data_IF_756095835549
#
_entry.id   IF_756095835549
#
_cell.length_a   1.000
_cell.length_b   1.000
_cell.length_c   1.000
_cell.angle_alpha   90.00
_cell.angle_beta   90.00
_cell.angle_gamma   90.00
#
_symmetry.space_group_name_H-M   'P 1'
#
loop_
_entity.id
_entity.type
_entity.pdbx_description
1 polymer ?
#
# COMPACT_ATOMS: atom_id res chain seq x y z
N UNK A 1 -21.79 0.17 21.99
CA UNK A 1 -20.23 0.63 22.52
C UNK A 1 -20.17 1.88 21.72
N UNK A 2 -19.37 2.77 22.29
CA UNK A 2 -19.26 3.98 21.61
C UNK A 2 -18.34 4.09 20.88
N UNK A 3 -18.31 4.52 19.80
CA UNK A 3 -16.87 4.26 18.50
C UNK A 3 -16.10 5.04 19.10
N UNK A 4 -14.34 4.10 19.07
CA UNK A 4 -13.33 5.13 19.55
C UNK A 4 -13.30 5.66 18.94
N UNK A 5 -12.99 7.60 18.60
CA UNK A 5 -12.85 7.98 17.71
C UNK A 5 -11.09 8.39 17.54
N UNK A 6 -10.65 7.62 16.14
CA UNK A 6 -9.52 8.00 16.01
C UNK A 6 -8.34 8.90 15.80
N UNK A 7 -7.58 9.53 16.59
CA UNK A 7 -6.84 10.50 16.86
C UNK A 7 -5.50 10.58 16.56
N UNK A 8 -4.56 9.37 16.64
CA UNK A 8 -3.58 9.36 16.39
C UNK A 8 -3.30 7.89 15.48
N UNK A 9 -2.61 8.51 14.29
CA UNK A 9 -2.48 7.34 13.16
C UNK A 9 -1.10 7.40 12.43
N UNK A 10 -0.79 6.35 12.41
CA UNK A 10 1.13 6.11 12.14
C UNK A 10 1.05 6.05 10.78
N UNK A 11 2.57 6.62 10.73
CA UNK A 11 2.67 7.08 9.42
C UNK A 11 4.23 6.96 9.41
N UNK A 12 4.73 5.86 8.22
CA UNK A 12 6.01 6.08 7.75
C UNK A 12 6.33 7.30 6.43
N UNK A 13 7.42 8.32 6.95
CA UNK A 13 7.31 9.25 5.87
C UNK A 13 8.58 8.85 4.93
N UNK A 14 8.85 7.36 4.82
CA UNK A 14 9.44 6.71 3.82
C UNK A 14 8.61 5.71 3.01
N UNK A 15 7.12 5.49 2.91
CA UNK A 15 6.47 4.89 2.30
C UNK A 15 5.21 6.25 1.90
N UNK A 16 5.65 6.01 0.55
CA UNK A 16 4.84 6.94 -0.24
C UNK A 16 3.78 7.02 -0.52
N UNK A 17 3.07 5.23 -0.45
CA UNK A 17 1.61 4.89 -0.57
C UNK A 17 1.22 5.35 0.29
N UNK A 18 1.66 5.28 1.94
CA UNK A 18 1.11 4.76 2.70
C UNK A 18 0.58 6.19 3.37
N UNK A 19 1.74 7.05 3.20
CA UNK A 19 2.05 8.82 2.95
C UNK A 19 0.40 9.59 2.23
N UNK A 20 0.54 8.64 0.97
CA UNK A 20 -0.60 9.44 0.23
C UNK A 20 -2.10 8.84 0.77
N UNK A 21 -2.45 7.88 1.11
CA UNK A 21 -3.43 7.11 0.91
C UNK A 21 -3.82 7.32 3.03
N UNK A 22 -2.99 7.65 3.55
CA UNK A 22 -3.24 8.47 5.03
C UNK A 22 -4.03 9.71 4.89
N UNK A 23 -3.34 10.35 3.73
CA UNK A 23 -4.13 11.87 3.66
C UNK A 23 -5.21 12.00 3.25
N UNK A 24 -5.05 11.12 2.40
CA UNK A 24 -6.77 11.29 1.26
C UNK A 24 -7.68 10.31 2.56
N UNK A 25 -7.37 9.41 3.47
CA UNK A 25 -8.43 8.48 4.30
C UNK A 25 -8.75 9.81 5.03
N UNK A 26 -7.73 10.51 5.78
CA UNK A 26 -8.22 11.21 6.84
C UNK A 26 -8.48 13.26 6.79
N UNK A 27 -8.73 13.14 5.52
CA UNK A 27 -8.58 14.32 5.04
C UNK A 27 -9.59 15.07 5.46
N UNK A 28 -9.35 16.09 5.84
CA UNK A 28 -10.51 17.31 7.13
C UNK A 28 -10.43 16.38 8.35
N UNK A 29 -9.96 15.59 8.90
CA UNK A 29 -10.12 14.74 9.74
C UNK A 29 -9.10 15.75 11.35
N UNK A 30 -9.52 15.88 12.39
CA UNK A 30 -8.49 16.41 13.24
C UNK A 30 -7.35 15.35 13.77
N UNK A 31 -6.51 14.70 13.34
CA UNK A 31 -5.63 13.55 13.68
C UNK A 31 -4.26 14.03 13.45
N UNK A 32 -3.78 13.57 14.77
CA UNK A 32 -1.89 13.48 14.46
C UNK A 32 -1.10 12.54 14.25
N UNK A 33 -0.50 12.49 13.02
CA UNK A 33 0.60 11.64 12.22
C UNK A 33 1.91 11.62 13.31
N UNK A 34 1.33 10.37 13.81
CA UNK A 34 2.60 10.02 15.09
C UNK A 34 3.82 8.68 14.02
N UNK A 35 5.34 9.51 13.93
CA UNK A 35 6.05 9.04 12.68
C UNK A 35 6.46 7.72 13.09
N UNK A 36 6.49 6.84 12.97
CA UNK A 36 6.93 5.61 12.90
C UNK A 36 6.98 4.67 12.10
N UNK A 37 8.53 4.48 11.67
CA UNK A 37 9.07 3.13 10.56
C UNK A 37 7.99 1.87 10.66
N UNK A 38 7.48 1.76 9.42
CA UNK A 38 6.51 0.54 8.84
C UNK A 38 6.18 -0.62 10.02
N UNK A 39 7.54 -1.39 9.75
CA UNK A 39 7.58 -1.97 10.82
C UNK A 39 7.19 -1.95 12.33
N UNK A 40 7.17 -1.00 12.76
CA UNK A 40 6.79 -0.90 14.50
C UNK A 40 5.34 -0.30 14.43
N UNK A 41 4.29 -0.04 13.11
CA UNK A 41 3.24 0.09 13.46
C UNK A 41 2.44 -0.73 14.19
N UNK A 42 2.50 -1.65 13.57
CA UNK A 42 1.94 -3.01 14.66
C UNK A 42 1.52 -2.82 16.25
N UNK A 43 3.07 -3.11 16.43
CA UNK A 43 3.62 -3.14 17.90
C UNK A 43 2.80 -1.97 18.74
N UNK A 44 3.10 -0.47 17.41
CA UNK A 44 2.37 0.59 18.55
C UNK A 44 0.73 0.44 19.27
N UNK A 45 0.14 -0.29 17.60
CA UNK A 45 -1.34 0.07 17.03
C UNK A 45 -2.05 -1.21 18.73
N UNK A 46 -0.98 -2.37 18.75
CA UNK A 46 -1.31 -2.78 20.10
C UNK A 46 -1.32 -2.53 21.29
N UNK A 47 -0.27 -1.75 21.69
CA UNK A 47 -0.24 -0.94 22.95
C UNK A 47 -1.18 0.30 23.47
N UNK A 48 -1.59 1.21 21.96
CA UNK A 48 -2.51 1.96 22.05
C UNK A 48 -1.75 3.07 21.85
N UNK A 49 -0.20 3.20 21.69
CA UNK A 49 0.40 4.38 21.15
C UNK A 49 -0.09 5.22 20.22
N UNK A 50 -0.73 4.27 18.91
CA UNK A 50 -1.71 5.08 17.83
C UNK A 50 -2.71 4.54 17.53
N UNK A 51 -3.54 4.68 17.17
CA UNK A 51 -5.29 4.01 17.02
C UNK A 51 -5.87 3.76 16.15
N UNK A 52 -4.80 4.42 14.70
CA UNK A 52 -5.22 3.16 13.18
C UNK A 52 -3.89 3.38 12.64
N UNK A 53 -3.57 2.53 11.71
CA UNK A 53 -2.34 3.03 10.67
C UNK A 53 -3.15 2.06 8.86
N UNK A 54 -2.59 2.77 7.90
CA UNK A 54 -3.11 2.05 6.54
C UNK A 54 -1.70 1.17 6.18
N UNK A 55 -2.14 -0.18 5.85
CA UNK A 55 -1.30 -1.21 5.97
C UNK A 55 -1.33 -2.30 4.71
N UNK A 56 -0.52 -3.11 4.11
CA UNK A 56 -1.00 -3.98 3.56
C UNK A 56 -1.69 -5.36 3.97
N UNK A 57 -3.04 -5.46 3.78
CA UNK A 57 -3.56 -6.61 4.63
C UNK A 57 -3.42 -7.91 4.38
N UNK A 58 -2.47 -8.42 3.71
CA UNK A 58 -1.84 -9.50 3.32
C UNK A 58 -0.74 -9.95 4.69
N UNK A 59 -0.21 -9.01 4.88
CA UNK A 59 0.91 -8.43 6.16
C UNK A 59 0.30 -8.84 7.68
N UNK A 60 -0.87 -9.17 7.84
CA UNK A 60 -1.34 -9.19 9.01
C UNK A 60 -1.54 -10.59 9.27
N UNK A 61 -1.30 -10.76 10.74
CA UNK A 61 -1.93 -12.08 11.31
C UNK A 61 -3.15 -11.90 12.13
N UNK A 62 -4.09 -12.04 11.62
CA UNK A 62 -5.40 -12.29 12.27
C UNK A 62 -5.03 -12.14 13.93
N UNK A 63 -5.81 -11.03 14.64
CA UNK A 63 -5.58 -10.94 15.62
C UNK A 63 -7.08 -10.35 16.23
N UNK A 64 -7.47 -10.83 17.65
CA UNK A 64 -8.54 -10.84 18.24
C UNK A 64 -8.68 -9.12 18.84
N UNK A 65 -7.48 -8.66 18.70
CA UNK A 65 -7.54 -7.17 19.17
C UNK A 65 -7.17 -6.24 17.45
N UNK A 66 -7.32 -6.73 16.76
CA UNK A 66 -7.22 -5.30 15.70
C UNK A 66 -8.71 -6.06 14.76
N UNK A 67 -8.52 -4.87 14.38
CA UNK A 67 -9.50 -4.50 13.04
C UNK A 67 -9.26 -4.53 11.62
N UNK A 68 -9.10 -5.05 10.87
CA UNK A 68 -8.78 -4.21 9.34
C UNK A 68 -10.23 -4.02 8.69
N UNK A 69 -10.16 -2.87 8.16
CA UNK A 69 -11.09 -2.25 7.24
C UNK A 69 -10.73 -1.81 5.97
N UNK A 70 -11.34 -2.45 5.03
CA UNK A 70 -10.85 -1.97 3.88
C UNK A 70 -11.02 -0.41 3.50
N UNK A 71 -10.02 0.05 2.30
CA UNK A 71 -10.27 1.38 1.92
C UNK A 71 -11.15 1.13 1.06
N UNK A 72 -11.91 2.55 0.73
CA UNK A 72 -13.18 2.85 0.12
C UNK A 72 -13.31 4.62 -0.66
N UNK A 73 -14.29 4.44 -1.50
CA UNK A 73 -14.65 5.59 -2.01
C UNK A 73 -13.43 6.84 -2.74
N UNK A 74 -12.20 5.83 -2.82
CA UNK A 74 -11.52 6.81 -3.51
C UNK A 74 -10.55 5.42 -4.42
N UNK A 75 -10.78 6.07 -5.77
CA UNK A 75 -9.75 5.30 -6.63
C UNK A 75 -8.48 5.26 -6.60
N UNK A 76 -7.76 6.30 -5.37
CA UNK A 76 -5.99 6.07 -5.76
C UNK A 76 -6.05 4.94 -4.71
N UNK A 77 -6.82 4.26 -3.98
CA UNK A 77 -6.88 3.71 -2.92
C UNK A 77 -6.52 2.03 -4.45
N UNK A 78 -6.70 2.30 -5.01
CA UNK A 78 -6.71 1.20 -5.78
C UNK A 78 -5.52 1.40 -6.98
N UNK A 79 -5.31 2.44 -7.38
CA UNK A 79 -3.97 2.50 -7.89
C UNK A 79 -2.90 2.33 -7.30
N UNK A 80 -2.47 2.35 -5.90
CA UNK A 80 -1.66 2.37 -4.85
C UNK A 80 -1.37 0.82 -5.21
N UNK A 81 -1.92 0.23 -5.62
CA UNK A 81 -1.65 -1.00 -6.23
C UNK A 81 -1.06 -1.92 -7.51
N UNK A 82 -1.22 -0.19 -8.60
CA UNK A 82 -1.16 -0.54 -9.54
C UNK A 82 0.43 -0.50 -9.59
N UNK A 83 1.33 -1.40 -10.19
CA UNK A 83 2.94 -1.38 -10.83
C UNK A 83 3.13 -0.78 -12.21
N UNK A 84 3.67 0.39 -12.10
CA UNK A 84 3.22 1.41 -13.42
C UNK A 84 5.48 1.25 -13.27
N UNK A 85 5.69 1.66 -14.78
CA UNK A 85 7.17 1.93 -15.06
C UNK A 85 7.07 3.28 -15.38
N UNK A 86 7.74 4.25 -14.76
CA UNK A 86 7.94 5.61 -14.69
C UNK A 86 9.61 5.71 -16.14
N UNK A 87 9.57 6.53 -16.69
CA UNK A 87 10.51 6.67 -17.69
C UNK A 87 10.67 8.09 -17.79
N UNK A 88 11.61 8.64 -18.22
CA UNK A 88 11.74 10.28 -17.93
C UNK A 88 11.11 11.05 -19.82
N UNK A 89 10.28 12.15 -19.57
CA UNK A 89 9.76 12.10 -20.94
C UNK A 89 10.36 12.10 -22.13
N UNK A 90 11.49 12.67 -22.62
CA UNK A 90 12.73 12.72 -23.67
C UNK A 90 12.99 11.33 -23.90
N UNK A 91 13.00 9.88 -22.83
CA UNK A 91 13.57 8.97 -23.26
C UNK A 91 13.01 7.81 -24.09
N UNK A 92 12.90 8.77 -25.64
CA UNK A 92 11.66 8.00 -26.94
C UNK A 92 12.68 6.36 -26.98
N UNK A 93 13.74 6.28 -27.29
CA UNK A 93 14.03 4.77 -27.20
C UNK A 93 14.09 4.18 -26.05
N UNK A 94 13.80 4.12 -24.84
CA UNK A 94 13.56 3.40 -23.78
C UNK A 94 11.64 3.08 -24.49
N UNK A 95 10.86 4.49 -24.36
CA UNK A 95 9.78 4.45 -24.69
C UNK A 95 9.20 3.31 -25.38
N UNK A 96 9.90 3.09 -26.52
CA UNK A 96 10.07 2.36 -28.00
C UNK A 96 9.85 1.13 -27.66
N UNK A 97 11.02 0.77 -26.47
CA UNK A 97 11.58 -0.60 -26.22
C UNK A 97 10.49 -1.40 -24.97
N UNK A 98 9.70 -0.39 -24.34
CA UNK A 98 8.77 -1.03 -23.84
C UNK A 98 7.57 -1.15 -24.17
N UNK A 99 7.07 -0.37 -25.06
CA UNK A 99 5.72 -0.33 -25.97
C UNK A 99 5.93 -2.02 -26.95
N UNK A 100 7.40 -1.97 -27.42
CA UNK A 100 7.27 -3.30 -28.22
C UNK A 100 8.06 -4.39 -27.55
N UNK A 101 8.51 -4.69 -26.72
CA UNK A 101 8.96 -6.07 -26.03
C UNK A 101 8.52 -5.84 -24.66
N UNK A 102 7.39 -5.60 -24.14
CA UNK A 102 6.07 -5.88 -23.47
C UNK A 102 5.00 -6.48 -23.88
N UNK A 103 4.84 -7.42 -23.55
CA UNK A 103 3.92 -8.00 -23.99
C UNK A 103 2.62 -8.58 -22.53
N UNK A 104 1.71 -7.83 -22.06
CA UNK A 104 1.28 -7.28 -20.59
C UNK A 104 0.35 -8.53 -20.75
N UNK A 105 0.16 -9.31 -21.85
CA UNK A 105 -1.00 -10.72 -21.47
C UNK A 105 0.20 -11.49 -21.41
N UNK A 106 1.26 -11.77 -21.89
CA UNK A 106 2.07 -12.85 -21.30
C UNK A 106 2.75 -12.01 -19.64
N UNK A 107 3.79 -11.06 -19.41
CA UNK A 107 3.58 -11.00 -18.33
C UNK A 107 2.44 -11.17 -16.95
N UNK A 108 1.21 -10.83 -17.01
CA UNK A 108 0.20 -10.89 -16.25
C UNK A 108 0.24 -12.04 -15.75
N UNK A 109 0.30 -13.32 -17.30
CA UNK A 109 0.00 -14.65 -17.12
C UNK A 109 1.39 -15.08 -16.09
N UNK A 110 2.75 -14.68 -16.47
CA UNK A 110 3.38 -15.21 -16.11
C UNK A 110 3.53 -14.66 -14.11
N UNK A 111 3.21 -13.72 -14.17
CA UNK A 111 2.98 -13.34 -12.40
C UNK A 111 2.49 -14.13 -11.66
N UNK A 112 1.10 -14.35 -12.37
CA UNK A 112 0.30 -15.48 -11.88
C UNK A 112 0.63 -16.90 -11.35
N UNK A 113 1.25 -17.50 -12.39
CA UNK A 113 2.21 -18.51 -12.37
C UNK A 113 3.31 -18.80 -11.66
N UNK A 114 3.92 -17.76 -10.94
CA UNK A 114 4.99 -17.13 -9.88
C UNK A 114 3.78 -17.12 -8.78
N UNK A 115 3.33 -16.45 -9.04
CA UNK A 115 2.58 -16.50 -7.18
C UNK A 115 1.50 -17.70 -7.00
N UNK A 116 1.31 -18.73 -8.13
CA UNK A 116 0.73 -19.82 -7.81
C UNK A 116 1.68 -21.04 -7.32
N UNK A 117 3.14 -20.72 -7.41
CA UNK A 117 4.27 -21.68 -7.52
C UNK A 117 4.68 -22.46 -8.59
N UNK A 118 3.74 -22.15 -9.41
CA UNK A 118 4.00 -23.00 -10.81
C UNK A 118 5.29 -22.64 -11.78
N UNK A 119 5.64 -21.63 -11.14
CA UNK A 119 7.29 -20.75 -11.74
C UNK A 119 7.76 -20.27 -11.02
N UNK A 120 9.60 -21.03 -10.33
CA UNK A 120 9.86 -20.31 -9.77
C UNK A 120 10.55 -18.42 -10.65
N UNK A 121 10.56 -17.72 -9.43
CA UNK A 121 10.76 -16.19 -10.21
C UNK A 121 12.49 -16.25 -10.18
N UNK A 122 12.56 -16.00 -11.65
CA UNK A 122 13.76 -14.97 -12.08
C UNK A 122 13.46 -13.76 -12.48
N UNK A 123 14.57 -12.84 -11.40
CA UNK A 123 14.41 -11.62 -12.02
C UNK A 123 15.88 -10.71 -12.18
#
# INVERSE_FOLDING_TARGET
MSKKKIRRVGFDSRSPDQCLLTEIKFAGQPIERVELSYSNCIPHLIRGDIDAVIWNQEQIVPSEYLQSIKLQGDERYIQASQAVILIRPDNYPIKLLLERGINQTQLLRHQRAVQSGIVEPRY
#
